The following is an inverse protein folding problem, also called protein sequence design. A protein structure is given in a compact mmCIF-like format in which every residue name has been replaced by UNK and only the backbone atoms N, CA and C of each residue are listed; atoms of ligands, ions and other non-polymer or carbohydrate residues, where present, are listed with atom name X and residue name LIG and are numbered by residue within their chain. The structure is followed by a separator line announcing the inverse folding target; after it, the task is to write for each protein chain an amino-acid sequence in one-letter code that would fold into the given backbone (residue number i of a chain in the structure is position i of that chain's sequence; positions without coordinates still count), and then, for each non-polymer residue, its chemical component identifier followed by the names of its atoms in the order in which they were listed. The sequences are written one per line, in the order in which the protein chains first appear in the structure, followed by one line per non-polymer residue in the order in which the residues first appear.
data_IF_178934535848
#
_entry.id   IF_178934535848
#
_cell.length_a   1.000
_cell.length_b   1.000
_cell.length_c   1.000
_cell.angle_alpha   90.00
_cell.angle_beta   90.00
_cell.angle_gamma   90.00
#
_symmetry.space_group_name_H-M   'P 1'
#
loop_
_entity.id
_entity.type
_entity.pdbx_description
1 polymer ?
#
# COMPACT_ATOMS: atom_id res chain seq x y z
N UNK A 1 0.92 6.03 33.50
CA UNK A 1 1.61 5.28 32.41
C UNK A 1 1.35 4.88 31.61
N UNK A 2 1.27 4.97 30.61
CA UNK A 2 0.99 5.34 28.80
C UNK A 2 0.62 3.53 28.71
N UNK A 3 -1.14 3.19 28.29
CA UNK A 3 -1.72 2.27 27.92
C UNK A 3 -0.45 1.45 27.20
N UNK A 4 0.02 0.71 27.10
CA UNK A 4 0.35 -0.19 25.58
C UNK A 4 -0.25 -0.10 24.61
N UNK A 5 -0.17 0.39 23.98
CA UNK A 5 -1.41 0.63 22.32
C UNK A 5 -0.58 -0.79 21.56
N UNK A 6 -1.61 -2.13 21.94
CA UNK A 6 -0.73 -2.94 21.55
C UNK A 6 -2.54 -3.73 21.49
N UNK A 7 -2.69 -4.31 19.89
CA UNK A 7 -3.39 -5.39 19.80
C UNK A 7 -2.56 -6.39 19.50
N UNK A 8 -3.42 -7.48 20.21
CA UNK A 8 -3.13 -8.71 20.14
C UNK A 8 -2.71 -9.44 18.74
N UNK A 9 -3.90 -8.53 17.86
CA UNK A 9 -3.55 -9.53 16.75
C UNK A 9 -4.87 -8.29 15.87
N UNK A 10 -4.42 -8.66 14.42
CA UNK A 10 -5.46 -7.99 13.60
C UNK A 10 -6.74 -8.00 13.92
N UNK A 11 -8.02 -6.79 13.46
CA UNK A 11 -8.90 -6.45 13.66
C UNK A 11 -9.33 -6.37 12.61
N UNK A 12 -10.28 -6.29 11.55
CA UNK A 12 -11.20 -5.71 10.77
C UNK A 12 -11.55 -4.29 11.29
N UNK A 13 -11.27 -3.51 10.54
CA UNK A 13 -11.45 -1.93 10.49
C UNK A 13 -12.92 -1.40 10.10
N UNK A 14 -12.83 -1.76 8.47
CA UNK A 14 -14.03 -1.86 7.34
C UNK A 14 -14.37 -3.03 6.99
N UNK A 15 -15.18 -3.42 7.26
CA UNK A 15 -15.98 -4.84 6.59
C UNK A 15 -16.70 -4.27 5.13
N UNK A 16 -16.76 -5.13 4.40
CA UNK A 16 -17.46 -5.17 3.11
C UNK A 16 -18.31 -6.31 3.12
N UNK A 17 -19.47 -5.88 3.52
CA UNK A 17 -20.52 -6.51 3.76
C UNK A 17 -21.89 -6.06 2.44
N UNK A 18 -21.79 -6.99 1.58
CA UNK A 18 -22.81 -7.04 0.26
C UNK A 18 -22.46 -6.00 -0.41
N UNK A 19 -20.94 -5.72 -0.73
CA UNK A 19 -20.81 -4.18 -1.47
C UNK A 19 -20.66 -3.18 -1.10
N UNK A 20 -21.09 -3.08 0.25
CA UNK A 20 -21.04 -1.89 1.47
C UNK A 20 -19.47 -1.87 2.41
N UNK A 21 -19.15 -1.06 2.41
CA UNK A 21 -17.91 -0.46 3.12
C UNK A 21 -18.75 0.23 4.24
N UNK A 22 -18.80 -0.92 5.81
CA UNK A 22 -19.23 -0.40 6.64
C UNK A 22 -18.08 -0.42 7.99
N UNK A 23 -17.47 0.68 8.78
CA UNK A 23 -16.69 0.79 9.81
C UNK A 23 -17.30 -0.26 10.90
N UNK A 24 -16.25 -1.32 11.70
CA UNK A 24 -16.35 -1.56 12.54
C UNK A 24 -16.50 -0.84 13.55
N UNK A 25 -17.36 -1.01 14.49
CA UNK A 25 -17.11 0.27 15.86
C UNK A 25 -16.26 -0.17 16.93
N UNK A 26 -15.96 -1.89 17.00
CA UNK A 26 -15.29 -2.08 18.51
C UNK A 26 -13.90 -1.58 17.64
N UNK A 27 -13.31 -2.00 16.66
CA UNK A 27 -11.81 -1.32 15.89
C UNK A 27 -11.97 -0.24 16.02
N UNK A 28 -12.33 1.00 15.55
CA UNK A 28 -12.41 2.02 15.90
C UNK A 28 -12.40 2.59 16.81
N UNK A 29 -13.31 2.20 17.89
CA UNK A 29 -13.63 2.47 19.59
C UNK A 29 -11.75 1.99 20.00
N UNK A 30 -10.81 0.79 19.87
CA UNK A 30 -9.24 0.20 19.53
C UNK A 30 -8.36 1.84 19.45
N UNK A 31 -8.72 1.89 18.29
CA UNK A 31 -7.64 3.49 17.78
C UNK A 31 -8.40 4.67 18.31
N UNK A 32 -9.70 5.08 18.39
CA UNK A 32 -9.66 6.08 19.61
C UNK A 32 -8.66 6.52 20.48
N UNK A 33 -8.47 4.99 21.31
CA UNK A 33 -8.04 5.12 22.79
C UNK A 33 -6.17 5.31 22.30
N UNK A 34 -5.63 5.54 20.97
CA UNK A 34 -4.50 5.67 20.54
C UNK A 34 -4.49 7.55 20.78
N UNK A 35 -3.36 7.80 21.84
CA UNK A 35 -3.32 9.01 21.89
C UNK A 35 -2.11 9.32 21.32
N UNK A 36 -0.63 8.70 20.98
CA UNK A 36 0.18 8.93 20.52
C UNK A 36 0.03 9.58 18.92
N UNK A 37 0.90 10.03 18.22
CA UNK A 37 0.80 10.06 17.02
C UNK A 37 1.48 9.09 15.98
N UNK A 38 0.33 8.66 15.25
CA UNK A 38 0.47 7.35 14.28
C UNK A 38 1.14 7.47 12.94
N UNK A 39 1.88 6.25 12.72
CA UNK A 39 2.60 6.31 11.74
C UNK A 39 1.72 4.82 11.06
N UNK A 40 1.41 5.56 9.65
CA UNK A 40 -0.35 4.24 8.84
C UNK A 40 0.67 4.18 7.79
N UNK A 41 0.60 2.66 7.96
CA UNK A 41 0.95 2.03 6.26
C UNK A 41 -0.24 0.93 5.83
N UNK A 42 -0.54 1.08 4.81
CA UNK A 42 -1.14 0.45 4.01
C UNK A 42 -0.69 0.03 2.56
N UNK A 43 -1.03 -1.34 2.56
CA UNK A 43 -0.76 -2.27 1.37
C UNK A 43 -1.78 -2.50 0.46
N UNK A 44 -1.92 -2.59 -0.70
CA UNK A 44 -2.79 -2.57 -1.58
C UNK A 44 -2.55 -3.40 -2.86
N UNK A 45 -3.11 -4.14 -3.37
CA UNK A 45 -2.54 -4.80 -4.51
C UNK A 45 -3.65 -5.93 -4.72
N UNK A 46 -3.46 -7.14 -5.89
CA UNK A 46 -4.17 -8.17 -6.31
C UNK A 46 -4.41 -8.98 -5.40
N UNK A 47 -5.47 -9.82 -5.57
CA UNK A 47 -5.29 -10.96 -4.87
C UNK A 47 -4.51 -11.56 -4.64
N UNK A 48 -3.85 -12.78 -3.69
CA UNK A 48 -2.90 -13.66 -3.39
C UNK A 48 -1.22 -13.10 -4.17
N UNK A 49 -1.26 -11.75 -3.77
CA UNK A 49 0.28 -11.40 -4.01
C UNK A 49 1.31 -11.48 -3.40
N UNK A 50 1.11 -11.77 -1.91
CA UNK A 50 1.44 -11.83 -0.39
C UNK A 50 1.27 -10.38 0.15
N UNK A 51 0.57 -9.71 -0.02
CA UNK A 51 0.72 -8.47 0.75
C UNK A 51 0.97 -8.82 2.36
N UNK A 52 -0.28 -9.48 2.81
CA UNK A 52 -0.49 -9.94 4.20
C UNK A 52 1.00 -10.47 4.84
N UNK A 53 1.87 -11.11 3.88
CA UNK A 53 2.89 -11.44 4.36
C UNK A 53 3.80 -10.24 4.86
N UNK A 54 4.09 -9.35 3.40
CA UNK A 54 4.71 -7.95 3.82
C UNK A 54 4.13 -7.56 5.26
N UNK A 55 3.37 -7.12 5.32
CA UNK A 55 2.48 -6.46 6.36
C UNK A 55 3.22 -7.33 8.32
N UNK A 56 3.06 -8.60 8.62
CA UNK A 56 3.26 -9.36 9.10
C UNK A 56 4.70 -8.83 8.97
N UNK A 57 5.70 -9.03 8.41
CA UNK A 57 7.11 -8.39 8.80
C UNK A 57 7.23 -7.31 9.34
N UNK A 58 6.58 -5.78 9.08
CA UNK A 58 6.57 -4.74 9.34
C UNK A 58 6.37 -5.24 10.68
N UNK A 59 5.21 -5.63 11.18
CA UNK A 59 5.06 -6.30 12.77
C UNK A 59 5.92 -6.64 13.25
N UNK A 60 7.14 -7.67 12.96
CA UNK A 60 7.89 -7.74 13.47
C UNK A 60 7.36 -9.65 14.23
N UNK A 61 6.65 -10.08 13.44
CA UNK A 61 5.62 -11.24 13.67
C UNK A 61 5.46 -12.16 12.77
N UNK A 62 5.75 -13.59 12.97
CA UNK A 62 5.66 -14.34 11.97
C UNK A 62 4.48 -14.87 11.92
N UNK A 63 3.02 -14.51 12.78
CA UNK A 63 1.87 -14.80 12.46
C UNK A 63 0.96 -13.36 13.05
N UNK A 64 0.35 -13.09 12.24
CA UNK A 64 -0.83 -12.03 12.30
C UNK A 64 -2.24 -12.13 10.87
N UNK A 65 -1.88 -10.78 10.14
CA UNK A 65 -2.69 -11.19 9.07
C UNK A 65 -2.90 -12.26 8.61
N UNK A 66 -3.94 -12.97 8.24
CA UNK A 66 -3.85 -14.15 7.19
C UNK A 66 -3.12 -14.27 6.03
N UNK A 67 -2.86 -15.05 5.88
CA UNK A 67 -2.00 -15.35 4.44
C UNK A 67 -3.02 -15.72 3.31
N UNK A 68 -3.97 -16.90 3.77
CA UNK A 68 -5.32 -16.97 3.03
C UNK A 68 -4.14 -18.20 1.88
N UNK A 69 -5.02 -19.25 2.20
CA UNK A 69 -3.96 -20.59 1.15
C UNK A 69 -4.75 -21.21 0.33
N UNK A 70 -6.23 -20.49 -0.06
CA UNK A 70 -7.05 -21.04 -0.57
C UNK A 70 -7.60 -20.36 -1.99
N UNK A 71 -8.63 -20.75 -2.87
CA UNK A 71 -9.03 -20.11 -4.02
C UNK A 71 -10.15 -19.29 -3.98
N UNK A 72 -10.56 -18.78 -2.54
CA UNK A 72 -11.32 -17.40 -1.81
C UNK A 72 -10.49 -16.79 -1.34
N UNK A 73 -10.93 -15.16 -1.36
CA UNK A 73 -10.04 -14.55 -0.92
C UNK A 73 -10.10 -14.37 0.93
N UNK A 74 -9.76 -13.79 1.71
CA UNK A 74 -9.77 -14.20 2.94
C UNK A 74 -9.86 -13.03 3.65
N UNK A 75 -8.99 -11.83 3.40
CA UNK A 75 -9.12 -10.76 3.71
C UNK A 75 -10.61 -10.00 3.07
N UNK A 76 -11.35 -9.65 3.63
CA UNK A 76 -12.58 -8.98 3.14
C UNK A 76 -12.52 -7.37 3.98
N UNK A 77 -12.13 -6.35 2.98
CA UNK A 77 -12.12 -4.92 3.73
C UNK A 77 -11.23 -4.43 3.92
N UNK A 78 -10.81 -3.83 5.03
CA UNK A 78 -9.48 -3.58 5.10
C UNK A 78 -9.22 -4.01 7.02
N UNK A 79 -8.33 -4.25 7.16
CA UNK A 79 -7.93 -5.07 8.82
C UNK A 79 -6.60 -3.98 9.14
N UNK A 80 -6.58 -3.89 9.87
CA UNK A 80 -5.63 -2.60 11.36
C UNK A 80 -5.32 -3.59 12.49
N UNK A 81 -4.06 -3.44 12.27
CA UNK A 81 -3.24 -4.05 13.32
C UNK A 81 -2.60 -2.74 14.07
N UNK A 82 -2.56 -2.67 15.24
CA UNK A 82 -2.03 -1.27 15.95
C UNK A 82 -1.17 -2.05 16.93
N UNK A 83 0.20 -1.58 16.99
CA UNK A 83 1.09 -1.52 17.88
C UNK A 83 2.19 -0.15 18.65
N UNK A 84 3.48 -0.25 19.41
CA UNK A 84 4.17 0.66 19.46
C UNK A 84 5.07 0.57 18.05
N UNK A 85 5.80 1.93 17.90
CA UNK A 85 6.66 1.93 16.39
C UNK A 85 7.86 1.58 17.02
N UNK A 86 8.69 0.56 16.43
CA UNK A 86 9.75 -0.14 16.68
C UNK A 86 10.86 0.97 16.50
N UNK A 87 11.04 1.66 15.86
CA UNK A 87 12.17 3.08 15.85
C UNK A 87 11.53 4.30 16.29
N UNK A 88 10.54 4.67 16.62
CA UNK A 88 9.98 5.84 17.17
C UNK A 88 9.20 5.80 18.37
N UNK A 89 9.64 5.61 19.53
CA UNK A 89 9.09 5.19 20.76
C UNK A 89 8.18 5.91 21.03
N UNK A 90 7.82 7.43 20.75
CA UNK A 90 6.60 8.09 21.11
C UNK A 90 5.08 7.72 20.08
N UNK A 91 5.60 7.02 18.74
CA UNK A 91 4.77 6.86 17.92
C UNK A 91 4.09 5.50 18.12
N UNK A 92 2.25 5.47 17.51
CA UNK A 92 1.94 4.12 17.34
C UNK A 92 2.33 3.98 15.77
N UNK A 93 2.50 2.66 15.31
CA UNK A 93 2.19 1.94 14.22
C UNK A 93 1.25 1.43 14.01
N UNK A 94 0.48 1.53 12.88
CA UNK A 94 -0.96 1.30 12.20
C UNK A 94 -0.38 0.46 11.28
N UNK A 95 -0.94 -0.98 11.00
CA UNK A 95 -0.42 -1.60 9.50
C UNK A 95 -1.74 -1.54 8.93
N UNK A 96 -2.06 -1.42 7.55
CA UNK A 96 -3.27 -1.34 7.47
C UNK A 96 -3.13 -2.62 6.20
N UNK A 97 -4.06 -3.88 6.16
CA UNK A 97 -4.15 -4.42 5.12
C UNK A 97 -5.24 -4.84 4.59
N UNK A 98 -5.35 -4.67 3.38
CA UNK A 98 -6.45 -4.62 2.34
C UNK A 98 -6.52 -5.73 1.47
N UNK A 99 -8.35 -5.90 1.55
CA UNK A 99 -8.72 -7.27 0.95
C UNK A 99 -7.77 -6.82 -0.94
N UNK A 100 -8.16 -8.16 -1.34
CA UNK A 100 -7.25 -8.10 -2.85
C UNK A 100 -8.08 -7.26 -3.96
N UNK A 101 -7.47 -6.86 -4.38
CA UNK A 101 -7.99 -6.11 -5.94
C UNK A 101 -8.76 -6.91 -6.93
N UNK A 102 -9.17 -7.15 -7.97
CA UNK A 102 -9.77 -7.91 -9.01
C UNK A 102 -10.35 -9.67 -8.76
N UNK A 103 -11.01 -9.69 -7.20
CA UNK A 103 -11.04 -11.04 -7.17
C UNK A 103 -12.36 -11.66 -7.70
N UNK A 104 -12.35 -12.83 -8.59
CA UNK A 104 -13.18 -12.50 -9.40
C UNK A 104 -15.00 -13.19 -8.64
N UNK A 105 -14.30 -13.52 -7.39
CA UNK A 105 -16.10 -13.75 -6.65
C UNK A 105 -16.86 -12.77 -6.45
N UNK A 106 -16.36 -11.76 -7.05
CA UNK A 106 -16.99 -10.01 -6.24
C UNK A 106 -17.87 -9.69 -7.11
N UNK A 107 -17.51 -9.67 -8.40
CA UNK A 107 -18.15 -9.91 -9.46
C UNK A 107 -18.60 -7.90 -9.37
N UNK A 108 -18.22 -7.05 -8.81
CA UNK A 108 -18.15 -5.52 -8.55
C UNK A 108 -16.76 -4.79 -8.10
N UNK A 109 -16.63 -4.20 -9.11
CA UNK A 109 -15.05 -3.34 -9.39
C UNK A 109 -15.34 -2.44 -8.35
N UNK A 110 -16.36 -1.72 -8.02
CA UNK A 110 -16.81 -0.38 -7.49
C UNK A 110 -16.30 -0.42 -5.72
N UNK A 111 -16.18 -1.53 -5.21
CA UNK A 111 -15.44 -1.67 -3.82
C UNK A 111 -13.99 -1.58 -4.17
N UNK A 112 -13.37 -2.38 -4.75
CA UNK A 112 -12.30 -1.85 -5.04
C UNK A 112 -11.53 -0.35 -5.24
N UNK A 113 -12.65 0.16 -5.86
CA UNK A 113 -11.77 1.68 -6.25
C UNK A 113 -11.88 2.42 -4.42
N UNK A 114 -13.31 2.01 -3.77
CA UNK A 114 -12.86 2.66 -2.70
C UNK A 114 -11.92 2.04 -1.94
N UNK A 115 -11.73 1.27 -1.47
CA UNK A 115 -10.25 0.24 -0.65
C UNK A 115 -8.88 1.10 -1.22
N UNK A 116 -8.82 1.05 -2.03
CA UNK A 116 -8.15 1.62 -3.07
C UNK A 116 -8.16 3.20 -1.92
N UNK A 117 -8.93 4.02 -2.37
CA UNK A 117 -9.27 5.63 -1.93
C UNK A 117 -8.75 5.82 -0.30
N UNK A 118 -9.73 4.83 -0.20
CA UNK A 118 -9.23 4.83 1.63
C UNK A 118 -7.74 4.61 2.00
N UNK A 119 -7.40 3.21 1.56
CA UNK A 119 -6.22 3.15 2.18
C UNK A 119 -4.79 4.18 1.45
N UNK A 120 -5.24 5.05 0.28
CA UNK A 120 -4.27 5.96 -0.08
C UNK A 120 -4.40 7.00 0.80
N UNK A 121 -5.76 7.60 1.20
CA UNK A 121 -6.09 8.44 2.13
C UNK A 121 -5.71 8.36 3.99
N UNK A 122 -6.21 7.32 4.20
CA UNK A 122 -5.20 7.40 5.77
C UNK A 122 -4.21 6.66 5.52
N UNK A 123 -3.14 6.79 4.72
CA UNK A 123 -1.93 6.23 4.99
C UNK A 123 -1.12 7.26 4.70
N UNK A 124 0.53 7.15 5.88
CA UNK A 124 1.53 8.12 5.70
C UNK A 124 2.39 7.52 4.43
N UNK A 125 2.35 6.22 4.45
CA UNK A 125 3.32 5.32 2.97
C UNK A 125 1.72 4.47 2.39
N UNK A 126 2.31 4.93 1.17
CA UNK A 126 1.30 3.47 0.72
C UNK A 126 1.90 3.01 -0.09
N UNK A 127 1.53 1.52 0.10
CA UNK A 127 2.44 0.39 -0.51
C UNK A 127 1.44 -0.39 -2.00
N UNK A 128 2.12 -0.18 -2.76
CA UNK A 128 1.53 -0.86 -3.95
C UNK A 128 2.20 -2.37 -4.57
N UNK A 129 1.52 -3.42 -3.74
CA UNK A 129 2.01 -4.75 -4.59
C UNK A 129 1.49 -5.78 -5.69
N UNK A 130 2.64 -5.97 -6.56
CA UNK A 130 1.77 -6.57 -7.57
C UNK A 130 3.19 -7.60 -7.62
N UNK A 131 2.44 -8.53 -8.57
CA UNK A 131 3.63 -9.76 -9.22
C UNK A 131 3.76 -9.66 -10.62
N UNK A 132 5.50 -9.41 -10.89
CA UNK A 132 5.98 -9.57 -11.80
C UNK A 132 6.52 -8.23 -11.97
N UNK A 133 6.73 -7.55 -13.16
CA UNK A 133 7.57 -6.34 -13.66
C UNK A 133 6.56 -5.29 -13.89
N UNK A 134 6.56 -3.95 -13.95
CA UNK A 134 5.97 -3.27 -14.40
C UNK A 134 5.66 -3.34 -15.80
N UNK A 135 4.23 -3.58 -16.09
CA UNK A 135 3.51 -3.55 -17.42
C UNK A 135 2.31 -3.15 -17.38
N UNK A 136 1.74 -2.38 -18.68
CA UNK A 136 0.33 -1.76 -19.00
C UNK A 136 -0.54 -2.01 -18.25
N UNK A 137 -0.55 -2.77 -17.62
CA UNK A 137 -1.96 -4.04 -16.95
C UNK A 137 -1.64 -3.87 -15.40
N UNK A 138 -0.66 -3.55 -14.75
CA UNK A 138 -0.32 -3.18 -13.50
C UNK A 138 -0.31 -1.54 -13.58
N UNK A 139 -0.15 -0.81 -14.32
CA UNK A 139 -0.41 0.16 -14.34
C UNK A 139 -1.87 0.81 -14.78
N UNK A 140 -2.68 0.12 -16.00
CA UNK A 140 -3.87 0.05 -15.64
C UNK A 140 -5.12 -0.28 -14.05
N UNK A 141 -4.37 -0.77 -13.33
CA UNK A 141 -4.54 -1.12 -12.09
C UNK A 141 -4.81 0.06 -11.19
N UNK A 142 -3.38 0.91 -11.02
CA UNK A 142 -2.96 2.00 -10.65
C UNK A 142 -4.22 3.08 -11.42
N UNK A 143 -5.00 2.86 -12.48
CA UNK A 143 -6.70 4.26 -12.89
C UNK A 143 -7.09 4.57 -12.00
N UNK A 144 -7.01 3.34 -10.71
CA UNK A 144 -8.08 3.94 -9.23
C UNK A 144 -7.21 5.27 -8.56
N UNK A 145 -5.86 5.46 -8.76
CA UNK A 145 -5.51 6.64 -8.27
C UNK A 145 -6.30 8.24 -9.45
N UNK A 146 -6.29 7.91 -10.33
CA UNK A 146 -6.98 8.66 -11.73
C UNK A 146 -8.33 9.00 -11.24
N UNK A 147 -8.84 7.78 -10.60
CA UNK A 147 -10.50 7.93 -10.48
C UNK A 147 -10.13 8.85 -8.68
N UNK A 148 -9.41 7.98 -8.17
CA UNK A 148 -9.06 8.90 -6.54
C UNK A 148 -9.06 10.43 -6.63
N UNK A 149 -8.65 10.63 -7.36
CA UNK A 149 -8.14 12.04 -7.61
C UNK A 149 -9.60 13.19 -7.89
N UNK A 150 -9.93 12.44 -9.51
CA UNK A 150 -11.08 12.94 -9.82
C UNK A 150 -12.10 13.36 -8.85
N UNK A 151 -12.48 11.97 -8.08
CA UNK A 151 -13.42 11.84 -6.71
C UNK A 151 -13.43 12.97 -5.86
N UNK A 152 -12.18 13.38 -5.17
CA UNK A 152 -11.40 14.06 -4.46
C UNK A 152 -12.36 15.46 -4.83
N UNK A 153 -11.48 16.10 -6.08
CA UNK A 153 -11.45 17.12 -6.97
C UNK A 153 -12.82 17.65 -7.51
N UNK A 154 -13.89 16.77 -7.54
CA UNK A 154 -15.24 16.73 -7.16
C UNK A 154 -15.95 17.03 -6.23
N UNK A 155 -15.58 16.89 -5.48
CA UNK A 155 -16.09 17.06 -4.07
C UNK A 155 -15.69 18.06 -3.24
N UNK A 156 -14.31 18.33 -3.48
CA UNK A 156 -13.57 19.82 -2.69
C UNK A 156 -13.52 21.03 -3.33
N UNK A 157 -14.44 21.20 -4.55
CA UNK A 157 -15.23 22.68 -5.33
C UNK A 157 -16.17 22.50 -6.58
N UNK A 158 -17.23 22.69 -6.98
CA UNK A 158 -17.90 22.85 -7.92
C UNK A 158 -17.68 23.80 -8.80
N UNK A 159 -16.67 24.96 -8.03
CA UNK A 159 -16.76 26.40 -8.92
C UNK A 159 -15.48 27.05 -8.89
N UNK A 160 -14.04 26.13 -9.07
CA UNK A 160 -12.96 26.80 -9.86
C UNK A 160 -12.29 26.03 -10.68
N UNK A 161 -11.86 27.13 -11.94
CA UNK A 161 -11.54 26.94 -12.79
C UNK A 161 -10.07 26.62 -13.23
N UNK A 162 -9.78 25.69 -13.94
CA UNK A 162 -8.06 25.01 -13.56
C UNK A 162 -6.89 25.91 -13.70
N UNK A 163 -6.51 24.99 -12.99
CA UNK A 163 -4.83 25.44 -12.98
C UNK A 163 -3.98 25.90 -11.55
N UNK A 164 -4.88 26.10 -10.56
CA UNK A 164 -3.96 25.89 -8.77
C UNK A 164 -4.30 25.46 -8.18
N UNK A 165 -4.63 24.06 -8.03
CA UNK A 165 -5.43 23.45 -6.37
C UNK A 165 -4.45 22.34 -6.65
N UNK A 166 -3.58 21.90 -7.35
CA UNK A 166 -2.87 20.44 -7.28
C UNK A 166 -1.89 20.71 -6.10
N UNK A 167 -1.25 21.94 -5.85
CA UNK A 167 -0.02 22.23 -4.31
C UNK A 167 -0.67 21.49 -3.26
N UNK A 168 -2.07 22.12 -3.03
CA UNK A 168 -2.84 21.71 -1.82
C UNK A 168 -3.23 20.21 -1.66
N UNK A 169 -3.77 19.78 -2.87
CA UNK A 169 -3.39 18.40 -2.95
C UNK A 169 -2.20 17.27 -2.30
N UNK A 170 -1.39 17.98 -3.02
CA UNK A 170 0.37 17.02 -2.46
C UNK A 170 0.61 16.88 -1.02
N UNK A 171 0.22 17.97 -0.70
CA UNK A 171 0.39 17.85 0.93
C UNK A 171 -0.36 16.79 1.76
N UNK A 172 -1.16 15.89 1.65
CA UNK A 172 -1.61 14.86 2.40
C UNK A 172 -1.86 13.79 1.62
N UNK A 173 -1.11 13.70 0.47
CA UNK A 173 -0.86 12.33 -0.18
C UNK A 173 0.02 11.43 0.23
N UNK A 174 -0.05 10.02 0.67
CA UNK A 174 1.32 9.22 1.39
C UNK A 174 2.65 9.39 0.24
N UNK A 175 3.72 8.97 1.44
CA UNK A 175 5.00 8.47 0.56
C UNK A 175 4.37 7.26 -0.13
N UNK A 176 4.66 7.15 -1.59
CA UNK A 176 4.49 6.09 -2.36
C UNK A 176 5.34 4.51 -2.82
N UNK A 177 5.15 3.45 -2.29
CA UNK A 177 6.38 2.90 -2.51
C UNK A 177 5.60 1.33 -3.28
N UNK A 178 6.32 0.88 -4.38
CA UNK A 178 5.70 -0.33 -5.26
C UNK A 178 7.01 -1.29 -4.94
N UNK A 179 6.05 -2.58 -4.57
CA UNK A 179 7.02 -3.75 -4.36
C UNK A 179 6.35 -4.56 -5.33
N UNK A 180 7.30 -4.94 -6.09
CA UNK A 180 7.34 -5.67 -7.26
C UNK A 180 7.79 -7.74 -6.68
N UNK A 181 6.72 -8.19 -6.46
CA UNK A 181 6.58 -9.94 -6.05
C UNK A 181 7.22 -10.61 -6.63
N UNK A 182 7.81 -11.31 -6.94
CA UNK A 182 8.37 -12.67 -8.14
C UNK A 182 9.51 -11.95 -9.11
N UNK A 183 10.44 -11.06 -9.12
CA UNK A 183 10.52 -10.27 -9.72
C UNK A 183 11.81 -11.14 -10.54
N UNK A 184 12.09 -11.52 -11.76
CA UNK A 184 12.79 -11.87 -12.51
C UNK A 184 13.67 -11.37 -13.65
N UNK A 185 13.78 -10.11 -13.96
CA UNK A 185 14.41 -9.47 -14.85
C UNK A 185 15.35 -8.89 -14.32
N UNK A 186 16.61 -8.91 -14.69
CA UNK A 186 18.08 -7.84 -14.56
C UNK A 186 17.44 -6.64 -14.55
N UNK A 187 17.76 -5.85 -13.54
CA UNK A 187 17.77 -4.44 -13.37
C UNK A 187 19.29 -3.65 -14.31
N UNK A 188 19.04 -4.19 -15.67
CA UNK A 188 19.98 -3.17 -16.86
C UNK A 188 19.17 -2.76 -17.17
N UNK A 189 19.24 -1.44 -18.04
CA UNK A 189 19.19 -0.88 -18.94
C UNK A 189 20.59 -0.39 -19.73
N UNK A 190 20.44 -0.04 -21.20
CA UNK A 190 21.37 0.43 -21.85
C UNK A 190 23.16 -0.76 -21.59
N UNK A 191 22.79 -1.45 -20.86
CA UNK A 191 24.16 -2.44 -20.53
C UNK A 191 24.56 -1.99 -19.15
N UNK A 192 23.98 -1.19 -18.61
CA UNK A 192 24.44 -0.88 -17.07
C UNK A 192 23.55 -1.21 -16.16
N UNK A 193 23.82 -2.01 -15.27
CA UNK A 193 22.90 -1.77 -13.92
C UNK A 193 22.20 -0.69 -13.27
N UNK A 194 21.35 -0.68 -13.15
CA UNK A 194 20.46 -0.23 -12.33
C UNK A 194 19.49 -0.23 -11.39
N UNK A 195 19.56 0.81 -10.40
CA UNK A 195 18.75 0.21 -9.07
C UNK A 195 17.28 0.39 -9.84
N UNK A 196 15.87 -0.24 -8.66
CA UNK A 196 14.84 -0.43 -8.73
C UNK A 196 14.25 0.36 -8.65
N UNK A 197 14.83 1.38 -8.56
CA UNK A 197 14.37 3.62 -8.05
C UNK A 197 14.11 3.88 -9.27
N UNK A 198 15.69 3.83 -9.96
CA UNK A 198 15.70 3.69 -11.33
C UNK A 198 14.98 3.17 -12.46
N UNK A 199 14.50 1.64 -12.06
CA UNK A 199 13.36 0.90 -12.98
C UNK A 199 12.20 1.71 -13.00
N UNK A 200 11.89 2.15 -11.31
CA UNK A 200 10.42 2.62 -11.50
C UNK A 200 10.46 3.93 -11.82
N UNK A 201 11.15 4.79 -12.03
CA UNK A 201 11.61 6.13 -12.91
C UNK A 201 11.50 5.87 -14.46
N UNK A 202 12.50 4.81 -15.04
CA UNK A 202 11.90 4.92 -16.30
C UNK A 202 10.46 3.84 -16.06
N UNK A 203 10.44 3.46 -15.83
CA UNK A 203 8.41 2.98 -15.83
C UNK A 203 8.09 4.54 -15.92
N UNK A 204 8.06 5.07 -15.05
CA UNK A 204 7.06 6.67 -15.22
C UNK A 204 7.21 7.51 -16.17
N UNK A 205 8.14 6.93 -16.93
CA UNK A 205 8.51 8.34 -18.12
C UNK A 205 7.53 8.09 -19.16
N UNK A 206 6.73 10.06 -19.76
CA UNK A 206 6.05 9.80 -20.22
C UNK A 206 6.42 9.39 -21.61
N UNK A 207 5.01 9.35 -22.76
CA UNK A 207 5.51 9.28 -23.94
C UNK A 207 4.88 10.88 -24.73
N UNK A 208 6.00 11.23 -25.48
CA UNK A 208 5.49 12.13 -26.47
C UNK A 208 4.11 12.07 -27.33
N UNK A 209 3.41 12.89 -27.35
CA UNK A 209 2.37 12.51 -28.47
C UNK A 209 0.73 13.46 -27.65
N UNK A 210 0.17 13.83 -28.80
CA UNK A 210 -1.60 14.41 -28.17
C UNK A 210 -2.70 13.28 -28.60
N UNK A 211 -1.91 11.88 -28.87
CA UNK A 211 -3.16 10.79 -29.64
C UNK A 211 -3.45 10.20 -28.26
N UNK A 212 -5.00 9.90 -28.46
CA UNK A 212 -5.82 9.47 -27.64
C UNK A 212 -5.21 8.19 -27.14
N UNK A 213 -4.10 7.29 -27.81
CA UNK A 213 -3.20 5.86 -27.11
C UNK A 213 -2.03 6.86 -26.08
N UNK A 214 -1.43 7.89 -26.58
CA UNK A 214 -0.24 8.24 -25.70
C UNK A 214 -1.37 8.94 -24.29
N UNK A 215 -2.25 9.92 -24.45
CA UNK A 215 -3.00 10.38 -23.37
C UNK A 215 -3.22 9.47 -22.58
N UNK A 216 -4.08 8.06 -22.60
CA UNK A 216 -4.19 6.75 -21.83
C UNK A 216 -3.20 5.92 -21.16
N UNK A 217 -1.67 6.15 -22.19
CA UNK A 217 -0.60 5.72 -21.45
C UNK A 217 0.09 6.75 -20.06
N UNK A 218 -0.17 7.80 -20.56
CA UNK A 218 0.28 8.93 -19.82
C UNK A 218 -0.32 9.20 -18.64
N UNK A 219 -1.75 9.18 -18.75
CA UNK A 219 -2.35 9.38 -17.34
C UNK A 219 -2.19 8.75 -15.90
N UNK A 220 -2.16 7.19 -15.93
CA UNK A 220 -1.71 6.71 -14.21
C UNK A 220 -0.36 7.25 -14.01
N UNK A 221 0.71 7.75 -14.97
CA UNK A 221 1.97 7.64 -15.13
C UNK A 221 1.61 9.32 -14.05
N UNK A 222 1.23 10.52 -15.33
CA UNK A 222 1.34 11.61 -14.61
C UNK A 222 0.51 11.73 -13.23
N UNK A 223 -0.65 10.66 -12.94
CA UNK A 223 -1.05 10.67 -11.42
C UNK A 223 -0.03 10.41 -10.20
N UNK A 224 0.72 9.17 -10.65
CA UNK A 224 1.45 9.01 -9.78
C UNK A 224 2.65 10.37 -9.63
N UNK A 225 3.09 10.32 -10.54
CA UNK A 225 4.42 11.80 -10.56
C UNK A 225 4.54 12.80 -9.76
N UNK A 226 2.80 13.53 -9.59
CA UNK A 226 2.26 14.60 -9.61
C UNK A 226 1.54 14.32 -7.90
N UNK A 227 0.99 13.22 -7.34
CA UNK A 227 0.04 13.01 -6.25
C UNK A 227 1.28 12.78 -5.55
N UNK A 228 1.81 11.97 -5.39
CA UNK A 228 2.79 10.90 -4.39
C UNK A 228 4.01 11.64 -4.46
N UNK A 229 4.60 12.21 -3.55
CA UNK A 229 5.57 13.12 -3.27
C UNK A 229 7.17 12.64 -3.46
N UNK A 230 7.07 11.55 -2.31
CA UNK A 230 8.32 10.37 -3.00
C UNK A 230 7.46 9.14 -3.42
N UNK A 231 8.47 8.34 -4.08
CA UNK A 231 8.55 7.51 -4.96
C UNK A 231 9.50 6.46 -4.33
N UNK A 232 9.50 4.87 -4.21
CA UNK A 232 10.63 4.11 -3.65
C UNK A 232 9.77 2.93 -4.38
N UNK A 233 10.87 1.68 -4.95
CA UNK A 233 10.85 0.64 -5.21
C UNK A 233 11.30 -0.81 -4.78
N UNK A 234 10.97 -1.94 -4.41
CA UNK A 234 11.48 -2.79 -4.05
C UNK A 234 11.31 -3.87 -4.91
N UNK A 235 12.33 -4.70 -4.85
CA UNK A 235 11.64 -5.98 -5.96
C UNK A 235 12.22 -7.58 -4.87
N UNK A 236 11.49 -8.36 -5.12
CA UNK A 236 11.39 -9.49 -4.15
C UNK A 236 10.96 -10.60 -5.51
N UNK A 237 12.50 -11.50 -4.92
CA UNK A 237 12.85 -12.56 -5.36
C UNK A 237 11.24 -13.68 -4.90
N UNK A 238 11.46 -14.88 -5.78
CA UNK A 238 10.74 -15.62 -4.99
C UNK A 238 10.87 -15.89 -3.56
N UNK A 239 10.14 -16.69 -3.07
CA UNK A 239 10.32 -16.65 -1.41
C UNK A 239 10.95 -18.25 -1.05
N UNK A 240 10.42 -18.76 -1.69
CA UNK A 240 10.39 -20.28 -1.79
C UNK A 240 10.29 -21.14 -2.80
N UNK A 241 10.73 -22.28 -3.51
CA UNK A 241 10.20 -23.21 -4.10
C UNK A 241 8.62 -22.99 -4.01
N UNK A 242 8.12 -23.25 -5.08
CA UNK A 242 6.78 -22.79 -5.50
C UNK A 242 5.85 -24.25 -4.47
N UNK A 243 5.90 -25.59 -4.00
CA UNK A 243 6.25 -26.21 -3.37
C UNK A 243 5.71 -25.68 -1.85
N UNK A 244 6.38 -25.21 -1.65
CA UNK A 244 6.11 -24.36 -0.41
C UNK A 244 5.59 -23.07 -0.33
N UNK A 245 5.11 -22.26 -1.14
CA UNK A 245 4.50 -21.12 -0.78
C UNK A 245 3.23 -21.55 -0.29
N UNK A 246 2.77 -22.47 -0.43
CA UNK A 246 1.05 -22.87 0.25
C UNK A 246 1.18 -22.39 1.96
N UNK A 247 2.66 -22.83 2.06
CA UNK A 247 2.73 -23.19 3.51
C UNK A 247 3.79 -21.74 4.13
N UNK A 248 3.78 -20.82 3.58
CA UNK A 248 4.77 -20.03 3.40
C UNK A 248 5.17 -19.59 4.73
N UNK A 249 3.68 -19.32 5.87
CA UNK A 249 3.59 -18.99 6.86
C UNK A 249 4.44 -20.20 7.87
N UNK A 250 4.48 -21.21 7.23
CA UNK A 250 5.22 -22.08 8.37
C UNK A 250 6.71 -22.84 8.20
N UNK A 251 6.67 -21.97 7.07
CA UNK A 251 8.45 -22.12 6.59
C UNK A 251 9.21 -21.29 7.95
N UNK A 252 10.44 -21.74 7.94
CA UNK A 252 10.99 -21.22 9.20
C UNK A 252 11.92 -20.11 7.96
N UNK A 253 12.75 -18.91 8.74
CA UNK A 253 13.35 -18.00 8.40
C UNK A 253 14.63 -18.65 7.12
N UNK A 254 15.29 -19.92 7.64
CA UNK A 254 16.39 -20.78 7.12
C UNK A 254 16.33 -20.95 5.92
N UNK A 255 15.19 -21.51 5.28
CA UNK A 255 14.10 -22.46 4.62
C UNK A 255 13.97 -21.08 3.69
N UNK A 256 13.94 -19.90 3.74
CA UNK A 256 13.22 -19.02 2.65
C UNK A 256 15.02 -18.61 1.32
N UNK A 257 14.48 -18.04 0.86
CA UNK A 257 15.49 -17.50 -0.20
C UNK A 257 16.44 -16.31 0.21
N UNK A 258 17.48 -16.85 0.52
CA UNK A 258 18.32 -15.75 1.29
C UNK A 258 18.60 -14.25 0.78
N UNK A 259 18.32 -13.79 -0.83
CA UNK A 259 18.26 -12.46 -1.24
C UNK A 259 16.98 -12.24 -1.27
N UNK A 260 15.69 -13.01 -1.18
CA UNK A 260 15.01 -12.54 -0.82
C UNK A 260 14.56 -12.31 0.88
N UNK A 261 15.35 -12.39 1.84
CA UNK A 261 15.09 -12.44 2.90
C UNK A 261 15.71 -10.82 3.32
N UNK A 262 17.07 -10.69 2.53
CA UNK A 262 17.95 -9.72 2.38
C UNK A 262 17.07 -8.41 2.04
N UNK A 263 15.84 -8.54 0.59
CA UNK A 263 14.89 -7.56 0.33
C UNK A 263 14.23 -7.22 1.20
N UNK A 264 13.53 -8.14 2.09
CA UNK A 264 12.38 -8.07 3.14
C UNK A 264 13.10 -7.25 4.20
N UNK A 265 14.28 -7.45 4.52
CA UNK A 265 15.02 -6.63 5.62
C UNK A 265 15.12 -5.41 5.23
N UNK A 266 15.38 -5.04 4.12
CA UNK A 266 15.66 -4.06 3.58
C UNK A 266 14.44 -3.06 3.44
N UNK A 267 13.28 -3.42 2.90
CA UNK A 267 12.21 -3.11 2.53
C UNK A 267 11.37 -2.38 3.82
N UNK A 268 11.56 -3.61 4.92
CA UNK A 268 10.98 -2.86 6.72
C UNK A 268 11.89 -2.13 7.13
N UNK A 269 13.21 -2.05 7.12
CA UNK A 269 13.72 -0.85 7.64
C UNK A 269 13.48 0.50 7.08
N UNK A 270 13.51 0.32 5.77
CA UNK A 270 12.71 1.39 4.81
C UNK A 270 11.57 1.92 5.72
N UNK A 271 10.73 1.23 5.63
CA UNK A 271 9.72 1.66 6.00
C UNK A 271 9.47 2.27 7.58
N UNK A 272 10.15 1.48 8.52
CA UNK A 272 9.77 1.63 9.51
C UNK A 272 10.76 3.02 10.02
N UNK A 273 11.76 3.49 9.19
CA UNK A 273 12.66 4.41 9.68
C UNK A 273 12.05 5.90 8.66
N UNK A 274 11.99 5.64 7.07
CA UNK A 274 11.34 6.89 6.39
C UNK A 274 9.86 7.36 6.74
N UNK A 275 8.75 5.82 6.53
CA UNK A 275 7.43 5.86 6.59
C UNK A 275 7.05 7.62 8.25
N UNK A 276 6.87 8.95 7.57
CA UNK A 276 6.17 9.51 8.22
C UNK A 276 5.22 9.83 9.49
N UNK A 277 4.84 10.60 10.28
CA UNK A 277 3.69 10.90 11.03
C UNK A 277 2.55 10.97 10.46
N UNK A 278 1.36 10.72 10.28
CA UNK A 278 0.06 10.60 9.30
C UNK A 278 -0.23 12.40 9.76
N UNK A 279 -0.23 13.04 8.61
CA UNK A 279 -1.21 14.83 8.55
C UNK A 279 -1.93 14.26 8.18
N UNK A 280 -2.76 15.66 8.26
CA UNK A 280 -4.03 16.58 7.27
C UNK A 280 -3.33 17.63 7.09
N UNK A 281 -4.16 18.12 6.12
CA UNK A 281 -3.99 20.02 5.58
C UNK A 281 -3.63 20.21 6.59
N UNK A 282 -2.21 21.17 5.83
CA UNK A 282 -1.82 22.86 7.47
C UNK A 282 -1.22 22.01 8.26
N UNK A 283 -0.51 20.36 7.98
CA UNK A 283 0.17 19.89 8.87
C UNK A 283 0.26 19.26 10.38
N UNK A 284 -1.15 19.10 10.85
CA UNK A 284 -1.32 18.55 11.49
C UNK A 284 -1.85 17.08 11.61
N UNK A 285 -0.94 17.12 12.71
CA UNK A 285 -0.16 15.20 13.58
C UNK A 285 -1.42 14.84 13.74
N UNK A 286 -1.90 13.52 13.14
CA UNK A 286 -2.90 12.85 13.40
C UNK A 286 -2.51 11.67 15.12
N UNK A 287 -3.45 11.56 15.35
CA UNK A 287 -3.38 10.02 16.27
C UNK A 287 -4.51 9.31 16.15
N UNK A 288 -4.80 8.61 16.96
CA UNK A 288 -5.89 7.68 16.66
C UNK A 288 -7.44 8.47 16.49
N UNK A 289 -7.78 8.91 17.32
CA UNK A 289 -8.87 9.92 17.64
C UNK A 289 -9.36 10.53 16.09
N UNK A 290 -8.25 11.36 15.75
CA UNK A 290 -8.38 12.74 14.93
C UNK A 290 -8.55 12.22 13.54
#
# INVERSE_FOLDING_TARGET
MASEIHMPAPECLIENINGRLVVNPVTAKILSAIRQPVVVVAIVGLYRTGKSYLMNKLAGKNKGFSLGSTVQSHTKGIWMWCMPHPEKPDHALVLLDTEGLGDVEKGDNQNDSWIFALAVLLSSTFVYNSIGTINQQAMDQLHYVTELTRRIRAKSSPDKHEVQDSANFVSFFPDFVWTLRDFSLELEADGQPITADEYLENSLKLKQGNDKKTKTFNEPRLCIRKFFPEKKCFIFDRPAHRKHLIHLEQLQEEDLNPEFREQVADFCCYILSHSKAKTLSGGITVNGPL
#
